data_IF_046029640011
#
_entry.id   IF_046029640011
#
_cell.length_a   1.000
_cell.length_b   1.000
_cell.length_c   1.000
_cell.angle_alpha   90.00
_cell.angle_beta   90.00
_cell.angle_gamma   90.00
#
_symmetry.space_group_name_H-M   'P 1'
#
loop_
_entity.id
_entity.type
_entity.pdbx_description
1 polymer ?
#
# COMPACT_ATOMS: atom_id res chain seq x y z
N UNK A 1 -15.37 25.61 -2.39
CA UNK A 1 -14.97 24.93 -3.54
C UNK A 1 -15.53 24.34 -4.21
N UNK A 2 -15.75 24.37 -5.34
CA UNK A 2 -16.81 23.88 -6.58
C UNK A 2 -16.01 22.60 -6.83
N UNK A 3 -16.99 20.87 -6.94
CA UNK A 3 -16.40 20.12 -7.61
C UNK A 3 -15.42 19.75 -8.74
N UNK A 4 -15.99 21.15 -9.54
CA UNK A 4 -14.76 21.23 -10.75
C UNK A 4 -13.77 21.87 -10.30
N UNK A 5 -13.50 22.85 -9.69
CA UNK A 5 -12.42 23.53 -8.78
C UNK A 5 -11.12 22.46 -8.44
N UNK A 6 -12.06 21.85 -7.50
CA UNK A 6 -10.87 20.37 -6.75
C UNK A 6 -10.79 19.43 -8.45
N UNK A 7 -11.75 18.75 -8.63
CA UNK A 7 -10.75 18.16 -9.92
C UNK A 7 -9.50 18.62 -11.08
N UNK A 8 -9.92 20.07 -11.30
CA UNK A 8 -9.42 21.12 -12.17
C UNK A 8 -7.50 20.91 -11.59
N UNK A 9 -7.53 21.49 -10.30
CA UNK A 9 -7.06 21.08 -9.07
C UNK A 9 -5.93 20.43 -9.00
N UNK A 10 -6.93 18.72 -8.64
CA UNK A 10 -5.91 17.48 -8.82
C UNK A 10 -5.17 17.15 -9.99
N UNK A 11 -6.17 17.51 -11.13
CA UNK A 11 -5.18 17.03 -12.23
C UNK A 11 -4.29 17.51 -13.03
N UNK A 12 -4.42 19.28 -12.44
CA UNK A 12 -2.92 19.96 -12.45
C UNK A 12 -1.91 19.39 -11.43
N UNK A 13 -1.92 18.63 -10.24
CA UNK A 13 -1.12 18.75 -9.20
C UNK A 13 -0.64 17.36 -9.26
N UNK A 14 -1.64 16.07 -9.85
CA UNK A 14 -1.18 15.31 -10.68
C UNK A 14 -0.16 15.33 -11.95
N UNK A 15 -0.27 16.30 -13.17
CA UNK A 15 0.92 16.49 -13.94
C UNK A 15 1.80 17.57 -13.23
N UNK A 16 2.21 18.12 -12.37
CA UNK A 16 3.02 18.64 -11.43
C UNK A 16 4.34 17.74 -10.76
N UNK A 17 3.45 16.35 -9.85
CA UNK A 17 4.03 15.07 -9.36
C UNK A 17 4.57 14.63 -9.92
N UNK A 18 3.93 14.04 -11.39
CA UNK A 18 4.68 13.36 -12.26
C UNK A 18 5.60 13.93 -13.53
N UNK A 19 6.21 15.15 -12.80
CA UNK A 19 7.00 15.99 -13.34
C UNK A 19 8.74 16.13 -12.38
N UNK A 20 8.07 16.01 -11.07
CA UNK A 20 9.11 16.39 -9.93
C UNK A 20 10.71 14.90 -10.20
N UNK A 21 11.65 15.41 -10.05
CA UNK A 21 12.80 13.98 -10.23
C UNK A 21 12.81 13.79 -8.79
N UNK A 22 14.06 12.65 -8.52
CA UNK A 22 13.54 12.02 -7.45
C UNK A 22 13.79 12.52 -6.06
N UNK A 23 15.20 13.04 -6.14
CA UNK A 23 15.64 14.20 -4.85
C UNK A 23 14.52 15.19 -4.55
N UNK A 24 13.53 15.40 -5.57
CA UNK A 24 12.32 16.68 -5.31
C UNK A 24 11.34 16.19 -4.53
N UNK A 25 11.02 14.75 -5.36
CA UNK A 25 9.97 13.91 -4.37
C UNK A 25 10.30 13.86 -3.44
N UNK A 26 11.33 13.57 -2.88
CA UNK A 26 11.99 12.76 -1.71
C UNK A 26 11.90 14.72 -0.76
N UNK A 27 11.85 15.63 -1.47
CA UNK A 27 11.79 16.68 -0.76
C UNK A 27 10.44 17.00 0.01
N UNK A 28 10.00 16.93 -1.17
CA UNK A 28 8.15 16.95 -1.02
C UNK A 28 7.89 16.13 0.22
N UNK A 29 8.26 14.81 0.27
CA UNK A 29 8.01 13.55 0.95
C UNK A 29 8.56 14.10 2.42
N UNK A 30 9.38 14.95 2.59
CA UNK A 30 9.79 15.26 3.47
C UNK A 30 9.11 16.48 4.14
N UNK A 31 8.77 17.19 4.02
CA UNK A 31 7.72 18.83 3.85
C UNK A 31 6.70 17.90 4.25
N UNK A 32 5.99 16.46 3.48
CA UNK A 32 4.71 16.07 3.94
C UNK A 32 4.52 15.86 5.49
N UNK A 33 5.71 14.89 5.47
CA UNK A 33 6.10 14.21 6.99
C UNK A 33 6.05 15.69 8.20
N UNK A 34 6.45 16.68 7.58
CA UNK A 34 6.74 17.24 8.45
C UNK A 34 5.20 17.97 9.43
N UNK A 35 4.41 18.30 7.61
CA UNK A 35 2.90 18.57 7.74
C UNK A 35 1.64 17.83 7.86
N UNK A 36 1.86 17.10 7.93
CA UNK A 36 0.79 15.92 7.96
C UNK A 36 0.81 15.23 9.41
N UNK A 37 0.17 15.81 10.13
CA UNK A 37 -0.17 14.82 11.40
C UNK A 37 -1.53 13.85 11.52
N UNK A 38 -1.32 12.35 12.08
CA UNK A 38 -2.83 11.83 12.25
C UNK A 38 -3.57 12.56 12.63
N UNK A 39 -3.93 13.76 12.87
CA UNK A 39 -5.47 14.14 13.08
C UNK A 39 -5.27 14.91 11.75
N UNK A 40 -4.94 15.72 10.87
CA UNK A 40 -5.05 16.14 9.67
C UNK A 40 -4.92 14.94 9.05
N UNK A 41 -5.08 13.37 9.00
CA UNK A 41 -4.72 12.62 7.90
C UNK A 41 -6.68 12.14 8.21
N UNK A 42 -6.92 12.28 9.25
CA UNK A 42 -8.41 11.62 9.80
C UNK A 42 -9.22 12.82 8.88
N UNK A 43 -8.82 14.14 9.75
CA UNK A 43 -9.93 15.33 8.89
C UNK A 43 -9.89 15.08 7.16
N UNK A 44 -9.23 15.09 7.27
CA UNK A 44 -9.11 14.29 5.16
C UNK A 44 -10.15 13.80 4.94
N UNK A 45 -9.95 12.57 6.07
CA UNK A 45 -11.15 11.24 5.88
C UNK A 45 -12.16 11.76 6.06
N UNK A 46 -12.55 12.71 7.16
CA UNK A 46 -13.90 12.91 7.32
C UNK A 46 -14.66 14.04 6.57
N UNK A 47 -13.70 15.05 6.14
CA UNK A 47 -14.31 15.59 4.68
C UNK A 47 -14.42 15.06 3.83
N UNK A 48 -13.76 14.05 3.27
CA UNK A 48 -14.27 13.19 2.30
C UNK A 48 -15.88 12.82 2.35
N UNK A 49 -16.01 12.38 3.65
CA UNK A 49 -17.31 11.93 4.03
C UNK A 49 -18.46 12.98 3.73
N UNK A 50 -18.13 14.15 4.26
CA UNK A 50 -19.20 15.78 4.65
C UNK A 50 -19.44 15.90 3.23
N UNK A 51 -18.36 15.60 2.28
CA UNK A 51 -18.59 15.92 0.56
C UNK A 51 -19.16 15.14 0.06
N UNK A 52 -19.78 14.27 0.91
CA UNK A 52 -20.65 12.71 -0.10
C UNK A 52 -22.11 13.41 -0.21
N UNK A 53 -22.35 13.52 -1.48
CA UNK A 53 -23.92 14.09 -1.74
C UNK A 53 -24.55 12.35 -2.42
N UNK A 54 -24.09 11.37 -2.43
CA UNK A 54 -24.92 10.36 -3.68
C UNK A 54 -23.98 9.07 -2.45
N UNK A 55 -25.10 8.19 -2.18
CA UNK A 55 -24.95 7.15 -2.05
C UNK A 55 -23.71 5.69 -3.24
N UNK A 56 -22.62 5.73 -2.27
CA UNK A 56 -22.08 4.54 -3.44
C UNK A 56 -22.71 3.75 -3.89
N UNK A 57 -23.53 3.20 -3.22
CA UNK A 57 -24.48 1.94 -3.64
C UNK A 57 -25.35 1.72 -4.58
N UNK A 58 -26.16 3.17 -4.42
CA UNK A 58 -27.70 3.15 -5.19
C UNK A 58 -27.62 4.69 -6.14
N UNK A 59 -26.45 5.10 -6.14
CA UNK A 59 -26.43 6.97 -6.68
C UNK A 59 -27.24 7.63 -6.03
N UNK A 60 -28.15 7.23 -5.29
CA UNK A 60 -29.35 8.33 -4.86
C UNK A 60 -28.78 9.47 -3.94
N UNK A 61 -29.37 10.72 -3.82
CA UNK A 61 -29.29 12.01 -3.38
C UNK A 61 -29.87 11.59 -1.89
N UNK A 62 -30.35 11.17 -1.68
CA UNK A 62 -31.14 11.07 -0.14
C UNK A 62 -30.30 10.60 0.90
N UNK A 63 -29.21 10.86 1.62
CA UNK A 63 -28.31 9.70 2.75
C UNK A 63 -28.51 11.14 4.27
N UNK A 64 -28.27 10.39 5.24
CA UNK A 64 -28.55 11.03 6.32
C UNK A 64 -27.48 10.07 7.42
N UNK A 65 -27.12 11.10 8.63
CA UNK A 65 -26.09 10.31 9.47
C UNK A 65 -26.67 9.33 9.92
N UNK A 66 -25.95 8.60 10.14
CA UNK A 66 -25.87 7.33 11.07
C UNK A 66 -25.30 6.42 12.31
N UNK A 67 -24.72 7.75 12.88
CA UNK A 67 -24.42 7.68 14.31
C UNK A 67 -22.57 7.23 13.64
N UNK A 68 -22.08 6.95 14.99
CA UNK A 68 -20.18 6.94 14.86
C UNK A 68 -19.45 5.62 15.15
N UNK A 69 -19.25 5.28 14.26
CA UNK A 69 -18.56 3.74 14.64
C UNK A 69 -17.19 3.92 14.50
N UNK A 70 -16.48 3.31 15.90
CA UNK A 70 -14.69 3.26 15.34
C UNK A 70 -14.14 4.94 15.66
N UNK A 71 -14.72 5.60 15.95
CA UNK A 71 -14.39 7.19 15.37
C UNK A 71 -14.86 7.69 14.07
N UNK A 72 -15.72 7.43 13.32
CA UNK A 72 -15.82 7.79 12.60
C UNK A 72 -17.18 7.56 11.70
N UNK A 73 -18.04 9.28 11.21
CA UNK A 73 -19.13 9.36 10.70
C UNK A 73 -20.03 8.26 9.74
N UNK A 74 -20.92 7.48 10.13
CA UNK A 74 -21.63 6.44 9.10
C UNK A 74 -22.19 7.27 8.55
N UNK A 75 -22.89 6.76 7.24
CA UNK A 75 -24.12 7.28 6.47
C UNK A 75 -24.59 6.11 5.90
N UNK A 76 -25.85 6.64 5.87
CA UNK A 76 -27.09 5.53 4.96
C UNK A 76 -28.29 5.82 4.46
N UNK A 77 -27.63 5.58 2.88
CA UNK A 77 -28.56 5.85 2.03
C UNK A 77 -30.20 5.53 2.45
N UNK A 78 -31.28 6.52 1.86
CA UNK A 78 -32.71 6.34 2.45
C UNK A 78 -33.53 4.86 1.25
N UNK A 79 -32.64 5.28 -0.13
CA UNK A 79 -33.18 4.02 -0.65
C UNK A 79 -32.90 2.91 -0.94
N UNK A 80 -31.56 2.40 -0.48
CA UNK A 80 -30.75 1.13 -0.28
C UNK A 80 -31.10 0.67 0.71
N UNK A 81 -31.20 1.45 1.97
CA UNK A 81 -31.04 1.16 3.32
C UNK A 81 -29.02 0.83 3.75
N UNK A 82 -28.87 0.83 2.68
CA UNK A 82 -27.30 0.14 3.01
C UNK A 82 -26.34 1.45 3.52
N UNK A 83 -25.57 1.09 4.84
CA UNK A 83 -24.81 1.59 5.36
C UNK A 83 -22.91 2.00 5.02
N UNK A 84 -22.49 3.10 4.71
CA UNK A 84 -20.91 3.43 4.01
C UNK A 84 -20.47 4.27 5.26
N UNK A 85 -19.52 4.94 4.84
CA UNK A 85 -18.36 5.86 5.49
C UNK A 85 -17.54 6.28 4.44
N UNK A 86 -16.89 7.56 4.74
CA UNK A 86 -15.75 8.22 4.03
C UNK A 86 -14.93 7.37 3.38
N UNK A 87 -14.32 6.15 3.96
CA UNK A 87 -13.69 5.23 3.17
C UNK A 87 -14.16 3.98 2.32
N UNK A 88 -15.60 4.42 2.58
CA UNK A 88 -16.11 3.18 1.21
C UNK A 88 -15.80 3.73 -0.05
N UNK A 89 -15.37 2.56 -0.84
CA UNK A 89 -14.76 2.79 -2.05
C UNK A 89 -13.27 3.35 -2.43
N UNK A 90 -12.21 2.92 -1.08
CA UNK A 90 -11.57 3.11 -1.12
C UNK A 90 -10.55 1.68 -0.91
N UNK A 91 -9.35 1.51 -1.63
CA UNK A 91 -8.34 0.86 -1.19
C UNK A 91 -8.14 0.12 0.69
N UNK A 92 -8.45 1.34 1.20
CA UNK A 92 -8.61 0.93 2.50
C UNK A 92 -9.56 1.00 3.38
N UNK A 93 -11.14 0.62 2.43
CA UNK A 93 -12.08 0.61 3.16
C UNK A 93 -11.83 -0.90 4.29
N UNK A 94 -12.96 -1.01 4.98
CA UNK A 94 -12.60 -2.77 5.81
C UNK A 94 -11.49 -2.83 6.20
N UNK A 95 -10.52 -2.20 5.68
CA UNK A 95 -8.90 -2.93 7.25
C UNK A 95 -8.88 -2.25 8.41
N UNK A 96 -9.31 -3.50 9.11
CA UNK A 96 -9.11 -2.81 10.93
C UNK A 96 -8.21 -3.18 11.34
N UNK A 97 -7.34 -3.17 12.56
CA UNK A 97 -7.51 -1.72 13.31
C UNK A 97 -6.37 -0.36 12.59
N UNK A 98 -6.85 0.47 12.11
CA UNK A 98 -6.12 1.87 11.44
C UNK A 98 -4.98 1.68 12.35
N UNK A 99 -4.81 2.67 13.95
CA UNK A 99 -3.55 2.82 14.78
C UNK A 99 -2.42 1.64 14.29
N UNK A 100 -2.95 0.42 14.08
CA UNK A 100 -1.69 -0.35 13.84
C UNK A 100 -1.05 -0.54 12.41
N UNK A 101 -1.67 0.64 11.28
CA UNK A 101 -1.23 0.61 9.85
C UNK A 101 0.06 1.17 9.65
N UNK A 102 0.01 2.16 10.07
CA UNK A 102 1.26 2.68 10.04
C UNK A 102 2.76 2.21 10.59
N UNK A 103 2.72 1.36 11.98
CA UNK A 103 3.49 0.48 12.36
C UNK A 103 4.20 -0.63 11.58
N UNK A 104 2.47 -1.32 11.12
CA UNK A 104 2.93 -2.31 10.36
C UNK A 104 3.67 -2.11 9.07
N UNK A 105 2.60 -0.74 8.25
CA UNK A 105 3.45 -0.11 7.13
C UNK A 105 5.35 -0.24 7.30
N UNK A 106 6.00 0.87 8.33
CA UNK A 106 7.32 0.56 8.46
C UNK A 106 7.99 -0.98 8.77
N UNK A 107 7.26 -1.60 9.51
CA UNK A 107 7.92 -3.28 8.89
C UNK A 107 8.07 -4.16 7.77
N UNK A 108 7.22 -3.33 6.93
CA UNK A 108 7.19 -3.69 5.96
C UNK A 108 8.13 -3.32 4.62
N UNK A 109 8.17 -1.87 5.03
CA UNK A 109 9.41 -1.08 4.49
C UNK A 109 10.50 -1.86 4.95
N UNK A 110 11.06 -2.15 6.14
CA UNK A 110 12.40 -3.00 7.21
C UNK A 110 12.55 -4.46 6.11
N UNK A 111 11.56 -4.65 5.55
CA UNK A 111 12.14 -6.12 4.23
C UNK A 111 11.47 -6.93 6.08
N UNK A 112 10.73 -6.83 7.14
CA UNK A 112 9.94 -8.05 7.88
C UNK A 112 9.12 -9.15 7.13
N UNK A 113 9.39 -10.01 7.69
CA UNK A 113 8.05 -11.43 7.26
C UNK A 113 6.78 -10.84 7.75
N UNK A 114 5.81 -11.40 7.01
CA UNK A 114 4.04 -10.85 7.47
C UNK A 114 4.44 -11.68 8.74
N UNK A 115 5.14 -12.67 9.43
CA UNK A 115 5.10 -13.14 10.79
C UNK A 115 5.31 -12.03 11.73
N UNK A 116 6.93 -11.87 12.01
CA UNK A 116 7.63 -11.14 12.51
C UNK A 116 6.63 -9.68 12.77
N UNK A 117 6.08 -9.09 11.18
CA UNK A 117 4.98 -7.60 11.62
C UNK A 117 4.05 -8.02 12.17
N UNK A 118 3.75 -9.09 12.28
CA UNK A 118 2.60 -9.36 13.02
C UNK A 118 2.32 -9.38 14.31
N UNK A 119 3.43 -9.91 15.04
CA UNK A 119 4.18 -10.15 16.41
C UNK A 119 4.49 -8.39 16.62
N UNK A 120 5.27 -7.64 16.17
CA UNK A 120 5.70 -6.60 16.63
C UNK A 120 3.94 -5.70 16.45
N UNK A 121 3.63 -5.94 15.74
CA UNK A 121 1.85 -4.85 15.58
C UNK A 121 0.91 -5.74 16.38
N UNK A 122 0.94 -6.28 17.41
CA UNK A 122 0.10 -7.08 17.90
C UNK A 122 -1.03 -7.50 17.21
N UNK A 123 -1.11 -8.42 15.98
CA UNK A 123 -2.07 -8.67 15.28
C UNK A 123 -2.14 -9.86 14.68
N UNK A 124 -2.75 -10.94 14.45
CA UNK A 124 -3.08 -12.08 13.97
C UNK A 124 -2.19 -11.99 12.70
N UNK A 125 -1.66 -13.51 12.56
CA UNK A 125 -0.35 -13.92 11.51
C UNK A 125 -1.47 -13.25 9.91
N UNK A 126 -2.61 -13.95 10.15
CA UNK A 126 -3.46 -13.94 9.04
C UNK A 126 -3.87 -13.07 8.48
N UNK A 127 -4.22 -11.83 9.72
CA UNK A 127 -4.75 -10.35 8.77
C UNK A 127 -3.47 -9.48 8.94
N UNK A 128 -2.33 -10.08 9.15
CA UNK A 128 -0.93 -9.32 8.54
C UNK A 128 -0.90 -9.76 7.41
N UNK A 129 -0.72 -11.34 7.01
CA UNK A 129 -0.45 -11.54 5.36
C UNK A 129 -1.67 -10.89 4.81
N UNK A 130 -2.87 -11.05 4.86
CA UNK A 130 -3.83 -10.19 4.20
C UNK A 130 -3.62 -8.58 4.07
N UNK A 131 -3.88 -7.91 5.03
CA UNK A 131 -3.32 -6.40 4.94
C UNK A 131 -1.64 -6.35 4.28
N UNK A 132 -1.05 -7.25 4.01
CA UNK A 132 0.22 -7.33 3.47
C UNK A 132 -0.02 -7.22 1.77
N UNK A 133 -0.87 -8.12 1.20
CA UNK A 133 -1.63 -8.21 -0.01
C UNK A 133 -2.41 -6.87 -0.29
N UNK A 134 -2.90 -6.56 0.63
CA UNK A 134 -4.11 -5.21 -0.14
C UNK A 134 -2.87 -4.24 0.26
N UNK A 135 -2.37 -3.74 0.88
CA UNK A 135 -1.19 -3.01 0.47
C UNK A 135 0.00 -3.29 -0.43
N UNK A 136 0.71 -4.28 -0.85
CA UNK A 136 0.91 -4.07 -2.14
C UNK A 136 0.30 -4.11 -3.74
N UNK A 137 -1.07 -4.16 -3.12
CA UNK A 137 -2.00 -4.23 -4.33
C UNK A 137 -2.26 -2.90 -4.35
N UNK A 138 -2.12 -1.86 -3.40
CA UNK A 138 -2.32 -0.75 -3.67
C UNK A 138 -0.81 0.18 -4.31
N UNK A 139 0.31 -0.40 -3.79
CA UNK A 139 1.47 0.24 -3.93
C UNK A 139 2.11 -0.65 -5.67
N UNK A 140 1.31 -1.25 -6.23
CA UNK A 140 1.92 -2.08 -7.38
C UNK A 140 1.54 -1.11 -8.51
N UNK A 141 0.70 0.37 -8.64
CA UNK A 141 0.76 1.37 -9.74
C UNK A 141 1.33 2.28 -9.20
N UNK A 142 2.23 2.61 -8.17
CA UNK A 142 3.74 3.18 -8.05
C UNK A 142 4.61 2.48 -8.97
N UNK A 143 4.64 3.30 -10.00
CA UNK A 143 5.87 2.64 -10.99
C UNK A 143 7.11 3.59 -10.64
N UNK A 144 7.99 3.15 -10.48
CA UNK A 144 9.42 3.95 -10.71
C UNK A 144 9.60 4.99 -12.06
N UNK A 145 10.04 5.60 -11.78
CA UNK A 145 10.09 6.76 -13.03
C UNK A 145 11.23 6.22 -13.94
N UNK A 146 10.93 6.80 -15.13
CA UNK A 146 11.67 6.28 -16.48
C UNK A 146 13.22 6.50 -16.18
N UNK A 147 14.29 5.27 -16.27
CA UNK A 147 15.47 5.38 -16.14
C UNK A 147 16.35 6.82 -17.22
N UNK A 148 16.75 7.26 -16.70
CA UNK A 148 17.98 7.90 -17.55
C UNK A 148 19.01 8.48 -17.31
N UNK A 149 19.47 8.30 -18.59
CA UNK A 149 21.83 8.11 -17.94
C UNK A 149 22.37 7.10 -18.30
N UNK A 150 23.12 6.66 -17.70
CA UNK A 150 23.95 5.45 -17.44
C UNK A 150 23.18 4.54 -16.78
N UNK A 151 22.48 3.06 -17.27
CA UNK A 151 21.67 2.24 -16.48
C UNK A 151 22.83 1.12 -16.28
N UNK A 152 22.96 0.78 -14.98
CA UNK A 152 23.12 -0.72 -14.49
C UNK A 152 22.34 -1.75 -14.28
N UNK A 153 22.13 -2.25 -15.10
CA UNK A 153 21.48 -3.77 -14.85
C UNK A 153 22.06 -4.64 -14.48
N UNK A 154 21.48 -4.78 -12.91
CA UNK A 154 22.13 -6.13 -12.09
C UNK A 154 21.34 -7.55 -12.39
N UNK A 155 21.88 -8.73 -12.08
CA UNK A 155 20.66 -10.25 -12.23
C UNK A 155 20.88 -10.57 -10.73
N UNK A 156 19.56 -10.27 -10.21
CA UNK A 156 19.53 -11.37 -8.90
C UNK A 156 18.53 -12.27 -9.49
N UNK A 157 19.65 -13.95 -8.69
CA UNK A 157 18.60 -14.87 -8.85
C UNK A 157 18.10 -15.41 -8.16
N UNK A 158 16.68 -15.00 -7.94
CA UNK A 158 15.45 -15.77 -6.96
C UNK A 158 15.57 -17.26 -7.00
N UNK A 159 15.65 -17.98 -6.13
CA UNK A 159 15.30 -19.87 -5.90
C UNK A 159 13.84 -19.60 -5.94
N UNK A 160 13.09 -20.23 -7.41
CA UNK A 160 11.60 -20.13 -7.57
C UNK A 160 11.05 -20.81 -6.66
N UNK A 161 9.59 -20.35 -6.13
CA UNK A 161 8.65 -20.46 -4.99
C UNK A 161 8.11 -21.44 -5.66
N UNK A 162 8.13 -22.58 -5.58
CA UNK A 162 6.63 -23.65 -5.42
C UNK A 162 5.40 -23.46 -4.21
N UNK A 163 5.57 -22.49 -3.86
CA UNK A 163 4.92 -22.67 -2.73
C UNK A 163 3.38 -22.73 -2.77
N UNK A 164 2.38 -23.44 -2.18
CA UNK A 164 0.94 -23.47 -2.61
C UNK A 164 0.94 -24.14 -4.11
N UNK A 165 2.21 -24.83 -4.35
CA UNK A 165 1.72 -26.54 -5.66
C UNK A 165 1.32 -27.58 -5.07
N UNK A 166 0.04 -28.00 -5.36
CA UNK A 166 0.15 -29.33 -4.99
C UNK A 166 1.07 -30.45 -5.56
N UNK A 167 1.96 -29.89 -6.90
CA UNK A 167 2.68 -30.90 -7.69
C UNK A 167 3.88 -30.00 -7.70
N UNK A 168 4.92 -30.66 -6.71
CA UNK A 168 6.79 -30.03 -6.69
C UNK A 168 7.68 -30.71 -7.86
N UNK A 169 7.77 -29.34 -8.91
CA UNK A 169 8.61 -30.20 -9.81
C UNK A 169 10.15 -29.95 -9.74
N UNK A 170 10.45 -29.24 -7.83
CA UNK A 170 11.84 -28.79 -7.92
C UNK A 170 11.90 -29.76 -6.61
N UNK A 171 13.19 -30.60 -6.68
CA UNK A 171 13.75 -31.19 -5.19
C UNK A 171 13.47 -30.27 -3.81
N UNK A 172 13.37 -31.22 -2.91
CA UNK A 172 13.04 -30.50 -1.24
C UNK A 172 14.23 -29.78 -1.00
N UNK A 173 14.06 -28.75 -0.89
CA UNK A 173 15.14 -27.68 0.16
C UNK A 173 15.36 -28.28 1.16
N UNK A 174 16.79 -28.38 1.52
CA UNK A 174 17.89 -28.32 3.44
C UNK A 174 17.24 -26.68 3.78
N UNK A 175 16.65 -26.95 4.78
CA UNK A 175 16.67 -25.30 5.56
C UNK A 175 17.69 -24.96 5.54
N UNK A 176 17.53 -23.52 4.93
CA UNK A 176 19.07 -22.55 4.10
C UNK A 176 19.82 -22.42 5.85
N UNK A 177 21.01 -22.43 6.06
CA UNK A 177 22.04 -22.59 7.13
C UNK A 177 22.14 -21.33 6.36
N UNK A 178 22.59 -19.86 7.31
CA UNK A 178 23.13 -18.74 7.06
C UNK A 178 24.49 -18.65 6.03
N UNK A 179 23.97 -18.50 4.30
CA UNK A 179 25.61 -18.77 3.52
C UNK A 179 26.96 -17.80 4.18
N UNK A 180 27.21 -18.46 4.75
CA UNK A 180 29.41 -17.88 5.07
C UNK A 180 29.82 -18.79 3.79
N UNK A 181 30.50 -17.41 3.30
CA UNK A 181 31.51 -18.44 2.14
C UNK A 181 30.91 -18.33 0.66
N UNK A 182 30.54 -17.51 -0.31
CA UNK A 182 30.98 -17.70 -1.92
C UNK A 182 32.73 -17.64 -2.11
N UNK A 183 32.88 -18.93 -2.61
CA UNK A 183 33.93 -20.01 -3.27
C UNK A 183 34.02 -19.54 -4.83
N UNK A 184 34.56 -18.61 -5.32
CA UNK A 184 34.36 -18.59 -6.82
C UNK A 184 35.16 -19.79 -7.55
N UNK A 185 34.98 -20.75 -8.36
CA UNK A 185 35.62 -21.43 -9.31
C UNK A 185 35.66 -21.04 -10.33
N UNK A 186 36.95 -20.21 -10.70
CA UNK A 186 36.97 -20.63 -12.11
C UNK A 186 37.70 -21.87 -12.48
N UNK A 187 37.06 -22.23 -14.12
CA UNK A 187 37.56 -23.06 -14.71
C UNK A 187 38.12 -23.07 -16.14
N UNK A 188 39.04 -22.43 -16.57
CA UNK A 188 39.79 -23.00 -17.39
C UNK A 188 40.13 -24.17 -17.66
N UNK A 189 39.69 -24.91 -18.87
CA UNK A 189 40.13 -26.30 -19.91
C UNK A 189 40.41 -25.53 -21.02
N UNK A 190 42.15 -25.86 -20.79
CA UNK A 190 42.79 -26.43 -21.92
C UNK A 190 42.78 -27.64 -22.33
N UNK A 191 42.67 -28.26 -23.65
CA UNK A 191 42.97 -29.29 -23.98
C UNK A 191 43.62 -29.36 -25.06
N UNK A 192 44.97 -30.07 -25.42
CA UNK A 192 45.56 -30.10 -26.92
C UNK A 192 45.04 -30.79 -27.64
#
# INVERSE_FOLDING_TARGET
MGIDEYAAVRTQCLAWLTRLTGEQGDGLHQLFERCASLADCLALTEERGTRMRRCPHCAGDKLYRHGILHGRQRYRGRQCRRSFNALTATPQAFIRPREKWLPFLQCMLGSMTAGAAAETTGNHRSTSFRWRHRFLAMAKDDRPKPLSGIVEAGKTYLLESQKGSRRLTRPPRRAAACPTTWAGSTGSTVDT
#
